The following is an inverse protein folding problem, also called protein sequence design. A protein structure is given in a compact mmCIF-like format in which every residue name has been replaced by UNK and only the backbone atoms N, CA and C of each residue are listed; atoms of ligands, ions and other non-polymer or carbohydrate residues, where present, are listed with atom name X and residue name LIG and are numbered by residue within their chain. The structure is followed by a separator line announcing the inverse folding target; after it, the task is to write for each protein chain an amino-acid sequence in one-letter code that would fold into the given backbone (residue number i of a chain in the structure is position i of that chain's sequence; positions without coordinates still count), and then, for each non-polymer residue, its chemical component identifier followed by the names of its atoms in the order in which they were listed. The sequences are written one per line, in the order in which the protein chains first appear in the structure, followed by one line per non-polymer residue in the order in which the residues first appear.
data_IF_218711333457
#
_entry.id   IF_218711333457
#
_cell.length_a   1.000
_cell.length_b   1.000
_cell.length_c   1.000
_cell.angle_alpha   90.00
_cell.angle_beta   90.00
_cell.angle_gamma   90.00
#
_symmetry.space_group_name_H-M   'P 1'
#
loop_
_entity.id
_entity.type
_entity.pdbx_description
1 polymer ?
#
# COMPACT_ATOMS: atom_id res chain seq x y z
N UNK A 1 -8.07 -0.64 8.76
CA UNK A 1 -6.20 -0.25 8.50
C UNK A 1 -5.90 -1.01 8.57
N UNK A 2 -4.46 -1.44 8.18
CA UNK A 2 -3.69 -2.74 7.86
C UNK A 2 -2.77 -2.74 9.44
N UNK A 3 -2.83 -3.84 9.76
CA UNK A 3 -1.37 -4.63 10.88
C UNK A 3 0.02 -4.21 10.36
N UNK A 4 0.69 -3.40 10.95
CA UNK A 4 1.61 -2.67 11.15
C UNK A 4 2.79 -4.35 11.70
N UNK A 5 2.06 -5.38 12.69
CA UNK A 5 2.74 -5.97 12.90
C UNK A 5 2.75 -7.34 12.07
N UNK A 6 2.05 -7.04 10.84
CA UNK A 6 2.64 -8.29 9.95
C UNK A 6 3.86 -7.94 8.67
N UNK A 7 4.14 -6.46 9.02
CA UNK A 7 5.39 -6.57 8.74
C UNK A 7 6.75 -7.09 8.98
N UNK A 8 7.69 -7.24 8.26
CA UNK A 8 8.88 -7.99 9.00
C UNK A 8 9.74 -6.61 10.01
N UNK A 9 9.92 -7.36 11.30
CA UNK A 9 11.04 -6.72 11.83
C UNK A 9 11.36 -5.66 11.41
N UNK A 10 12.40 -5.33 10.71
CA UNK A 10 13.54 -4.17 10.17
C UNK A 10 12.29 -2.83 9.48
N UNK A 11 11.24 -3.58 9.00
CA UNK A 11 10.54 -2.72 7.96
C UNK A 11 9.43 -2.65 8.96
N UNK A 12 8.60 -2.98 9.84
CA UNK A 12 8.02 -2.47 10.58
C UNK A 12 8.69 -0.94 11.48
N UNK A 13 10.25 -1.33 12.06
CA UNK A 13 10.65 -0.09 12.80
C UNK A 13 10.55 1.14 12.08
N UNK A 14 10.90 0.73 10.25
CA UNK A 14 11.02 1.75 9.45
C UNK A 14 9.90 2.27 9.55
N UNK A 15 8.69 1.78 9.53
CA UNK A 15 7.36 1.96 9.30
C UNK A 15 6.94 2.75 10.68
N UNK A 16 7.78 2.65 11.53
CA UNK A 16 7.09 3.33 12.93
C UNK A 16 7.80 4.49 13.13
N UNK A 17 8.97 4.59 12.86
CA UNK A 17 9.90 5.81 12.49
C UNK A 17 9.48 6.93 11.90
N UNK A 18 8.90 6.41 10.77
CA UNK A 18 8.17 7.35 9.47
C UNK A 18 6.97 7.77 10.08
N UNK A 19 5.92 7.12 10.83
CA UNK A 19 4.75 7.50 11.27
C UNK A 19 4.97 8.91 12.35
N UNK A 20 5.88 8.08 13.80
CA UNK A 20 6.18 9.13 14.24
C UNK A 20 6.85 10.32 13.58
N UNK A 21 7.68 11.02 12.53
CA UNK A 21 8.34 11.59 11.92
C UNK A 21 7.38 12.54 11.34
N UNK A 22 6.01 11.77 10.58
CA UNK A 22 5.19 12.51 9.82
C UNK A 22 4.54 13.44 11.15
N UNK A 23 4.12 12.23 12.56
CA UNK A 23 3.13 12.86 13.59
C UNK A 23 3.90 14.28 13.98
N UNK A 24 5.35 13.90 14.67
CA UNK A 24 5.85 15.20 14.70
C UNK A 24 5.94 16.68 13.59
N UNK A 25 5.63 16.44 12.29
CA UNK A 25 6.17 17.01 11.63
C UNK A 25 4.22 17.65 11.26
N UNK A 26 3.12 17.39 12.15
CA UNK A 26 2.17 17.65 11.81
C UNK A 26 1.32 16.82 10.67
N UNK A 27 1.54 15.59 10.43
CA UNK A 27 1.11 14.92 9.42
C UNK A 27 0.15 14.07 10.02
N UNK A 28 -0.73 13.71 9.94
CA UNK A 28 -1.98 12.67 10.20
C UNK A 28 -2.07 11.94 9.17
N UNK A 29 -1.47 10.15 9.58
CA UNK A 29 -1.49 9.52 8.49
C UNK A 29 -2.20 8.25 8.85
N UNK A 30 -2.91 7.01 7.50
CA UNK A 30 -2.78 5.90 8.30
C UNK A 30 -2.27 4.89 7.16
N UNK A 31 -1.83 3.62 7.83
CA UNK A 31 -1.29 2.43 6.84
C UNK A 31 -2.69 1.77 6.44
N UNK A 32 -2.14 1.73 5.26
CA UNK A 32 -3.79 1.05 4.28
C UNK A 32 -3.67 0.09 4.13
N UNK A 33 -1.71 -0.54 3.65
CA UNK A 33 -1.28 -1.75 3.40
C UNK A 33 -0.15 -2.18 3.79
N UNK A 34 0.05 -3.35 4.30
CA UNK A 34 1.52 -3.93 4.65
C UNK A 34 1.48 -5.31 4.15
N UNK A 35 0.83 -6.51 4.74
CA UNK A 35 1.22 -7.43 4.10
C UNK A 35 0.05 -7.81 2.79
N UNK A 36 0.48 -8.34 1.78
CA UNK A 36 -0.99 -8.87 0.53
C UNK A 36 -0.57 -10.43 0.04
N UNK A 37 -1.16 -11.09 0.63
CA UNK A 37 -1.45 -12.36 -0.04
C UNK A 37 -1.34 -12.71 -1.72
N UNK A 38 -0.69 -13.50 -1.89
CA UNK A 38 -0.23 -14.00 -3.27
C UNK A 38 -1.60 -14.09 -4.27
N UNK A 39 -3.19 -14.53 -3.25
CA UNK A 39 -4.30 -14.34 -4.69
C UNK A 39 -4.83 -12.68 -4.39
N UNK A 40 -4.79 -12.08 -3.55
CA UNK A 40 -4.96 -10.62 -3.23
C UNK A 40 -4.44 -10.12 -4.93
N UNK A 41 -3.07 -10.18 -4.50
CA UNK A 41 -1.99 -9.47 -6.18
C UNK A 41 -2.44 -10.49 -6.93
N UNK A 42 -2.40 -11.55 -7.38
CA UNK A 42 -3.54 -12.31 -9.23
C UNK A 42 -4.57 -11.47 -9.03
N UNK A 43 -5.20 -11.45 -8.17
CA UNK A 43 -6.55 -10.62 -8.39
C UNK A 43 -6.22 -9.53 -9.00
N UNK A 44 -5.79 -8.55 -8.05
CA UNK A 44 -5.46 -7.41 -8.88
C UNK A 44 -4.30 -7.07 -9.82
N UNK A 45 -3.45 -8.05 -10.38
CA UNK A 45 -2.77 -8.18 -11.63
C UNK A 45 -4.09 -8.72 -12.61
N UNK A 46 -5.10 -9.25 -12.78
CA UNK A 46 -5.63 -9.77 -13.51
C UNK A 46 -6.75 -8.87 -14.06
N UNK A 47 -7.11 -7.52 -13.07
CA UNK A 47 -8.42 -6.50 -13.35
C UNK A 47 -7.56 -5.67 -14.67
N UNK A 48 -8.64 -5.80 -15.34
CA UNK A 48 -8.41 -5.30 -17.32
C UNK A 48 -7.54 -6.03 -18.31
N UNK A 49 -7.22 -7.39 -17.38
CA UNK A 49 -5.94 -8.24 -18.14
C UNK A 49 -6.90 -9.37 -18.50
N UNK A 50 -8.06 -9.37 -18.14
CA UNK A 50 -8.93 -11.00 -17.82
C UNK A 50 -10.36 -10.96 -18.10
N UNK A 51 -10.99 -11.83 -18.69
CA UNK A 51 -12.51 -11.38 -18.55
C UNK A 51 -13.54 -11.45 -16.70
N UNK A 52 -14.35 -10.51 -16.97
CA UNK A 52 -14.90 -9.89 -15.48
C UNK A 52 -14.92 -11.02 -14.73
N UNK A 53 -15.57 -12.49 -15.04
CA UNK A 53 -15.81 -13.64 -14.42
C UNK A 53 -14.85 -14.07 -14.07
N UNK A 54 -13.47 -14.02 -14.75
CA UNK A 54 -12.08 -14.88 -14.15
C UNK A 54 -11.78 -13.76 -13.13
N UNK A 55 -11.92 -12.58 -13.78
CA UNK A 55 -11.47 -11.61 -12.09
C UNK A 55 -11.89 -11.70 -11.20
N UNK A 56 -13.22 -11.72 -11.08
CA UNK A 56 -14.40 -11.75 -9.45
C UNK A 56 -14.00 -13.22 -9.32
N UNK A 57 -13.46 -14.34 -10.17
CA UNK A 57 -13.63 -15.81 -9.04
C UNK A 57 -12.15 -15.43 -8.58
N UNK A 58 -11.03 -14.53 -9.01
CA UNK A 58 -9.70 -14.53 -8.56
C UNK A 58 -10.14 -13.73 -7.14
N UNK A 59 -10.93 -12.84 -7.46
CA UNK A 59 -11.38 -11.68 -6.22
C UNK A 59 -12.20 -12.53 -4.74
N UNK A 60 -13.12 -13.50 -5.62
CA UNK A 60 -13.62 -14.21 -4.13
C UNK A 60 -12.55 -15.05 -3.90
N UNK A 61 -11.68 -15.99 -4.27
CA UNK A 61 -10.30 -16.33 -3.62
C UNK A 61 -9.51 -15.84 -2.83
N UNK A 62 -9.83 -14.42 -2.86
CA UNK A 62 -8.84 -13.62 -2.08
C UNK A 62 -9.38 -13.13 -1.32
N UNK A 63 -11.03 -13.32 -0.66
CA UNK A 63 -11.64 -12.32 -0.30
C UNK A 63 -12.23 -10.89 -0.42
N UNK A 64 -12.00 -10.55 -1.34
CA UNK A 64 -12.72 -9.41 -1.95
C UNK A 64 -13.63 -9.35 -2.45
N UNK A 65 -14.21 -8.18 -2.50
CA UNK A 65 -15.49 -7.70 -3.21
C UNK A 65 -15.54 -7.86 -5.06
N UNK A 66 -16.32 -8.16 -5.67
CA UNK A 66 -16.57 -8.44 -7.10
C UNK A 66 -16.32 -6.62 -7.28
N UNK A 67 -15.61 -7.08 -8.49
CA UNK A 67 -15.83 -5.35 -9.45
C UNK A 67 -17.24 -5.51 -10.71
N UNK A 68 -17.39 -4.50 -11.23
CA UNK A 68 -18.42 -4.18 -12.40
C UNK A 68 -17.49 -4.38 -13.59
N UNK A 69 -17.83 -4.33 -14.51
CA UNK A 69 -17.31 -4.54 -16.35
C UNK A 69 -16.54 -3.00 -16.56
N UNK A 70 -17.32 -2.06 -16.00
CA UNK A 70 -16.56 -0.91 -16.67
C UNK A 70 -15.48 -0.76 -15.55
N UNK A 71 -14.94 -1.02 -14.02
CA UNK A 71 -13.78 -1.70 -13.08
C UNK A 71 -12.93 -1.99 -14.00
N UNK A 72 -13.88 -3.21 -14.80
CA UNK A 72 -12.15 -3.92 -15.25
C UNK A 72 -11.94 -3.56 -16.36
N UNK A 73 -12.48 -2.54 -17.13
CA UNK A 73 -11.46 -1.72 -18.43
C UNK A 73 -10.53 -1.29 -18.01
N UNK A 74 -10.25 -1.00 -16.28
CA UNK A 74 -8.92 -0.18 -15.95
C UNK A 74 -8.02 -1.39 -15.83
N UNK A 75 -6.77 -1.16 -16.84
CA UNK A 75 -5.45 -1.96 -15.95
C UNK A 75 -5.05 -1.81 -14.65
N UNK A 76 -5.17 -2.75 -13.33
CA UNK A 76 -4.01 -2.40 -12.23
C UNK A 76 -2.63 -2.43 -12.68
N UNK A 77 -1.97 -1.49 -12.61
CA UNK A 77 -0.69 -1.65 -12.78
C UNK A 77 0.40 -2.61 -11.43
N UNK A 78 -0.40 -3.39 -10.99
CA UNK A 78 0.38 -4.15 -9.94
C UNK A 78 1.14 -5.31 -10.57
N UNK A 79 2.08 -6.16 -9.74
CA UNK A 79 2.71 -6.56 -10.69
C UNK A 79 2.11 -8.37 -10.33
N UNK A 80 2.49 -9.38 -10.88
CA UNK A 80 2.27 -10.92 -10.80
C UNK A 80 2.46 -11.29 -8.91
N UNK A 81 1.89 -12.66 -8.98
CA UNK A 81 1.62 -12.58 -7.57
C UNK A 81 3.04 -12.95 -7.26
N UNK A 82 3.41 -12.92 -5.56
CA UNK A 82 5.21 -13.04 -5.66
C UNK A 82 6.28 -12.23 -6.03
N UNK A 83 5.75 -11.03 -7.03
CA UNK A 83 6.76 -10.29 -7.43
C UNK A 83 6.46 -8.88 -6.58
N UNK A 84 5.81 -8.69 -5.69
CA UNK A 84 5.74 -7.21 -4.85
C UNK A 84 6.15 -7.08 -3.50
N UNK A 85 6.91 -6.31 -3.12
CA UNK A 85 7.33 -6.24 -1.97
C UNK A 85 6.27 -6.70 -0.67
N UNK A 86 4.91 -6.12 -1.03
CA UNK A 86 3.89 -6.24 0.25
C UNK A 86 3.60 -8.15 0.66
N UNK A 87 4.10 -8.66 -0.60
CA UNK A 87 3.51 -10.21 -0.64
C UNK A 87 4.83 -10.82 0.68
N UNK A 88 6.10 -9.95 0.81
CA UNK A 88 6.51 -10.45 1.67
C UNK A 88 7.03 -9.63 3.08
N UNK A 89 6.15 -9.17 3.63
CA UNK A 89 5.85 -8.06 4.52
C UNK A 89 7.10 -6.84 4.66
N UNK A 90 7.76 -6.64 3.16
CA UNK A 90 9.08 -5.42 3.02
C UNK A 90 8.14 -4.03 2.82
N UNK A 91 7.12 -3.86 2.32
CA UNK A 91 6.38 -2.37 2.01
C UNK A 91 5.21 -2.14 2.83
N UNK A 92 4.88 -0.78 3.03
CA UNK A 92 3.58 -0.52 3.33
C UNK A 92 3.01 0.74 2.06
N UNK A 93 1.94 0.73 2.44
CA UNK A 93 0.99 1.94 1.83
C UNK A 93 0.20 3.07 2.78
N UNK A 94 0.47 3.87 2.79
CA UNK A 94 -0.17 5.26 3.18
C UNK A 94 -1.20 6.04 2.73
N UNK A 95 -2.17 6.72 3.54
CA UNK A 95 -2.98 7.96 3.32
C UNK A 95 -2.96 9.04 3.88
N UNK A 96 -2.87 9.81 3.68
CA UNK A 96 -3.38 11.18 4.18
C UNK A 96 -4.45 11.20 4.67
N UNK A 97 -4.70 11.60 6.34
CA UNK A 97 -5.82 12.40 6.46
C UNK A 97 -5.79 13.75 6.91
N UNK A 98 -6.98 14.46 5.96
CA UNK A 98 -7.00 16.01 6.19
C UNK A 98 -8.05 16.20 7.16
N UNK A 99 -8.38 16.54 7.83
CA UNK A 99 -9.66 17.22 8.35
C UNK A 99 -10.94 16.32 8.48
N UNK A 100 -10.01 15.00 9.82
CA UNK A 100 -10.85 13.80 9.59
C UNK A 100 -10.54 12.30 8.42
N UNK A 101 -10.92 12.96 7.25
CA UNK A 101 -11.08 12.48 5.95
C UNK A 101 -9.53 11.97 5.60
N UNK A 102 -9.24 10.85 4.53
CA UNK A 102 -8.59 10.57 3.68
C UNK A 102 -8.50 11.52 2.73
N UNK A 103 -7.25 11.78 2.21
CA UNK A 103 -7.21 13.02 0.80
C UNK A 103 -5.93 12.17 0.41
N UNK A 104 -6.23 11.43 -0.89
CA UNK A 104 -4.91 11.31 -1.83
C UNK A 104 -4.87 12.40 -2.64
N UNK A 105 -5.38 13.05 -2.72
CA UNK A 105 -5.11 14.50 -4.24
C UNK A 105 -4.29 15.45 -3.20
N UNK A 106 -4.28 15.68 -1.62
CA UNK A 106 -3.25 16.76 -1.55
C UNK A 106 -1.57 16.11 -1.97
N UNK A 107 -0.92 16.77 -2.88
CA UNK A 107 0.01 16.26 -3.77
C UNK A 107 1.27 16.59 -2.51
N UNK A 108 0.89 17.77 -2.36
CA UNK A 108 1.87 18.52 -1.45
C UNK A 108 2.41 17.88 -0.89
N UNK A 109 1.04 17.61 0.41
CA UNK A 109 0.96 16.64 1.59
C UNK A 109 2.11 15.50 1.34
N UNK A 110 1.83 14.84 0.15
CA UNK A 110 2.39 13.20 0.07
C UNK A 110 3.83 13.68 -0.75
N UNK A 111 4.45 14.78 -0.90
CA UNK A 111 5.45 14.93 -0.99
C UNK A 111 6.29 15.42 0.13
N UNK A 112 5.87 16.12 1.37
CA UNK A 112 6.21 16.19 2.63
C UNK A 112 6.63 14.83 3.48
N UNK A 113 5.56 14.14 2.93
CA UNK A 113 5.75 12.42 3.45
C UNK A 113 6.82 11.92 2.96
N UNK A 114 6.84 12.04 1.65
CA UNK A 114 8.55 11.39 0.57
C UNK A 114 9.57 12.15 1.39
N UNK A 115 10.00 13.22 1.72
CA UNK A 115 11.16 14.05 2.14
C UNK A 115 11.38 13.48 3.30
N UNK A 116 10.36 13.58 4.35
CA UNK A 116 10.46 12.79 5.71
C UNK A 116 11.13 11.54 5.57
N UNK A 117 10.24 10.90 5.01
CA UNK A 117 11.02 9.29 4.46
C UNK A 117 12.19 9.18 4.19
N UNK A 118 12.73 10.08 3.65
CA UNK A 118 14.52 10.07 3.21
C UNK A 118 15.27 10.31 4.31
N UNK A 119 14.69 10.75 5.44
CA UNK A 119 15.64 11.43 6.85
C UNK A 119 15.64 9.74 7.44
N UNK A 120 15.05 8.78 6.86
CA UNK A 120 14.44 7.61 7.88
C UNK A 120 15.43 6.67 7.52
N UNK A 121 16.25 7.04 8.81
CA UNK A 121 17.52 5.27 9.07
C UNK A 121 17.32 4.33 10.23
N UNK A 122 17.26 3.05 10.01
CA UNK A 122 17.37 2.23 11.19
C UNK A 122 18.18 1.39 10.73
N UNK A 123 19.42 1.17 11.51
CA UNK A 123 20.93 0.31 11.46
C UNK A 123 21.15 0.51 10.04
N UNK A 124 21.31 1.66 8.76
CA UNK A 124 21.52 1.11 7.60
C UNK A 124 20.28 1.13 6.72
N UNK A 125 19.01 0.62 7.32
CA UNK A 125 18.10 0.29 6.65
C UNK A 125 17.23 1.41 6.50
N UNK A 126 16.66 1.98 4.84
CA UNK A 126 16.21 3.10 4.23
C UNK A 126 14.99 2.97 4.38
N UNK A 127 14.25 3.68 3.95
CA UNK A 127 13.09 3.51 3.21
C UNK A 127 13.48 3.88 1.83
N UNK A 128 12.47 3.51 0.41
CA UNK A 128 12.32 3.81 -0.34
C UNK A 128 11.28 4.28 -0.91
N UNK A 129 10.98 5.57 -1.33
CA UNK A 129 9.66 6.03 -1.26
C UNK A 129 8.92 6.27 -3.24
N UNK A 130 8.01 5.31 -3.21
CA UNK A 130 7.72 5.25 -4.78
C UNK A 130 6.54 6.27 -5.35
N UNK A 131 6.77 7.19 -4.64
CA UNK A 131 5.82 8.24 -5.14
C UNK A 131 4.43 8.17 -4.90
#
# INVERSE_FOLDING_TARGET
MADINLLRPKTKKLCELFIEACRKAGINLVITQTLRSMYEQDAYYSQGRELLSTVNAKRKKANLQPITEKENKSINKKDVAGSSPHNYGLAWDIACIVNGKVDYNNLELYKKCGSIAKTINFEGYTIEWGG
#
